data_IF_787586535932
#
_entry.id   IF_787586535932
#
_cell.length_a   1.000
_cell.length_b   1.000
_cell.length_c   1.000
_cell.angle_alpha   90.00
_cell.angle_beta   90.00
_cell.angle_gamma   90.00
#
_symmetry.space_group_name_H-M   'P 1'
#
loop_
_entity.id
_entity.type
_entity.pdbx_description
1 polymer ?
#
# COMPACT_ATOMS: atom_id res chain seq x y z
N UNK A 1 -18.95 0.69 5.50
CA UNK A 1 -17.21 0.72 4.46
C UNK A 1 -16.93 2.20 5.42
N UNK A 2 -15.40 2.02 5.96
CA UNK A 2 -14.43 3.69 6.32
C UNK A 2 -14.29 4.02 4.96
N UNK A 3 -14.76 5.38 4.52
CA UNK A 3 -13.65 5.85 3.28
C UNK A 3 -12.15 6.39 3.56
N UNK A 4 -11.65 5.49 2.68
CA UNK A 4 -10.57 5.84 2.72
C UNK A 4 -10.09 7.76 1.93
N UNK A 5 -9.55 8.78 3.20
CA UNK A 5 -9.16 9.53 2.69
C UNK A 5 -7.93 10.10 2.21
N UNK A 6 -7.58 9.72 0.97
CA UNK A 6 -6.51 9.64 0.48
C UNK A 6 -5.82 11.21 0.50
N UNK A 7 -6.15 11.91 0.32
CA UNK A 7 -5.84 13.62 1.04
C UNK A 7 -5.11 13.33 2.44
N UNK A 8 -5.64 12.97 2.93
CA UNK A 8 -5.22 12.48 4.78
C UNK A 8 -3.91 11.45 5.07
N UNK A 9 -3.72 10.75 3.78
CA UNK A 9 -2.46 9.08 4.17
C UNK A 9 -1.21 10.08 4.25
N UNK A 10 -0.42 9.50 5.13
CA UNK A 10 0.85 9.62 5.34
C UNK A 10 1.61 8.77 5.27
N UNK A 11 2.31 7.91 3.89
CA UNK A 11 3.12 6.69 3.88
C UNK A 11 3.90 7.20 4.66
N UNK A 12 4.09 5.48 5.81
CA UNK A 12 4.93 5.36 6.71
C UNK A 12 6.40 4.70 6.28
N UNK A 13 5.67 3.49 5.34
CA UNK A 13 7.13 2.43 4.99
C UNK A 13 6.28 1.64 3.76
N UNK A 14 7.43 1.48 3.07
CA UNK A 14 6.93 0.65 1.70
C UNK A 14 8.04 -0.88 1.84
N UNK A 15 7.26 -1.75 1.33
CA UNK A 15 7.68 -3.33 1.52
C UNK A 15 7.79 -4.12 0.11
N UNK A 16 9.13 -4.03 -1.12
CA UNK A 16 8.95 -4.20 -1.98
C UNK A 16 9.13 -5.69 -2.07
N UNK A 17 8.47 -6.48 -2.88
CA UNK A 17 8.40 -8.49 -2.74
C UNK A 17 9.21 -8.22 -4.35
N UNK A 18 10.41 -8.23 -4.60
CA UNK A 18 11.08 -7.67 -5.85
C UNK A 18 10.80 -9.10 -6.57
N UNK A 19 10.62 -9.84 -6.57
CA UNK A 19 10.34 -11.49 -6.97
C UNK A 19 9.24 -11.72 -7.93
N UNK A 20 7.79 -10.76 -6.62
CA UNK A 20 6.40 -11.04 -6.64
C UNK A 20 6.21 -10.13 -7.71
N UNK A 21 6.71 -9.14 -7.89
CA UNK A 21 6.51 -7.61 -8.38
C UNK A 21 5.13 -7.03 -7.49
N UNK A 22 5.32 -7.17 -6.20
CA UNK A 22 4.44 -6.79 -5.10
C UNK A 22 5.03 -6.13 -4.44
N UNK A 23 4.43 -4.98 -4.12
CA UNK A 23 4.55 -3.82 -2.75
C UNK A 23 3.51 -4.10 -1.42
N UNK A 24 3.66 -4.11 -0.03
CA UNK A 24 2.96 -3.84 0.84
C UNK A 24 3.48 -2.21 1.10
N UNK A 25 2.08 -1.45 1.33
CA UNK A 25 2.34 -0.16 1.93
C UNK A 25 1.57 -0.24 3.26
N UNK A 26 2.37 0.61 4.23
CA UNK A 26 2.08 1.00 5.13
C UNK A 26 1.65 2.19 5.35
N UNK A 27 0.27 3.35 5.93
CA UNK A 27 -0.06 4.55 5.60
C UNK A 27 -1.03 4.84 7.00
N UNK A 28 -1.12 6.21 7.36
CA UNK A 28 -1.91 6.67 8.22
C UNK A 28 -2.95 7.68 7.77
N UNK A 29 -3.80 8.08 8.61
CA UNK A 29 -4.50 9.17 8.33
C UNK A 29 -4.12 10.26 9.18
N UNK A 30 -3.87 11.05 8.91
CA UNK A 30 -3.65 12.22 9.72
C UNK A 30 -4.49 12.99 10.53
N UNK A 31 -6.02 12.68 10.75
CA UNK A 31 -7.09 13.14 10.64
C UNK A 31 -7.57 12.47 12.56
N UNK A 32 -7.37 11.01 12.11
CA UNK A 32 -7.53 9.90 13.28
C UNK A 32 -6.66 9.13 13.57
N UNK A 33 -5.51 9.26 13.01
CA UNK A 33 -4.37 8.31 13.27
C UNK A 33 -4.67 6.78 13.19
N UNK A 34 -5.68 6.28 12.04
CA UNK A 34 -5.62 5.24 11.58
C UNK A 34 -4.74 4.84 10.96
N UNK A 35 -4.60 3.23 10.87
CA UNK A 35 -3.58 2.62 10.31
C UNK A 35 -4.32 2.49 8.70
N UNK A 36 -3.53 2.38 7.89
CA UNK A 36 -3.83 1.80 6.54
C UNK A 36 -2.88 1.42 6.10
N UNK A 37 -3.09 -0.65 5.26
CA UNK A 37 -2.47 -1.37 4.57
C UNK A 37 -2.70 -1.49 3.24
N UNK A 38 -2.07 -1.54 2.60
CA UNK A 38 -2.03 -1.70 1.18
C UNK A 38 -1.40 -2.80 0.71
N UNK A 39 -1.82 -3.94 -0.38
CA UNK A 39 -0.74 -4.70 -1.13
C UNK A 39 -1.39 -4.62 -2.80
N UNK A 40 0.04 -3.84 -3.24
CA UNK A 40 0.04 -3.67 -4.41
C UNK A 40 0.37 -4.81 -5.49
N UNK A 41 -0.22 -5.43 -6.30
CA UNK A 41 0.01 -6.61 -7.72
C UNK A 41 0.65 -5.42 -8.74
N UNK A 42 2.01 -5.12 -9.17
CA UNK A 42 2.25 -4.14 -10.07
C UNK A 42 2.07 -5.21 -11.38
N UNK A 43 2.06 -6.49 -12.08
CA UNK A 43 1.49 -7.20 -12.70
C UNK A 43 -0.06 -6.91 -13.27
N UNK A 44 -0.96 -6.95 -12.48
CA UNK A 44 -2.19 -6.89 -12.55
C UNK A 44 -2.88 -5.43 -12.61
N UNK A 45 -1.99 -4.38 -11.71
CA UNK A 45 -2.23 -2.94 -11.50
C UNK A 45 -3.42 -3.15 -10.27
N UNK A 46 -3.85 -4.51 -9.64
CA UNK A 46 -4.48 -4.38 -8.54
C UNK A 46 -4.14 -4.56 -7.36
N UNK A 47 -5.15 -3.59 -6.55
CA UNK A 47 -4.64 -2.79 -5.50
C UNK A 47 -5.56 -3.17 -4.13
N UNK A 48 -5.03 -3.81 -2.82
CA UNK A 48 -5.74 -4.53 -1.86
C UNK A 48 -5.81 -3.60 -0.39
N UNK A 49 -6.68 -3.20 0.16
CA UNK A 49 -6.67 -2.64 1.19
C UNK A 49 -7.03 -4.01 2.12
N UNK A 50 -6.73 -3.30 3.52
CA UNK A 50 -7.35 -4.03 4.68
C UNK A 50 -8.59 -3.07 5.32
N UNK A 51 -8.59 -2.29 4.78
CA UNK A 51 -9.65 -1.15 4.87
C UNK A 51 -9.36 -0.71 6.52
N UNK A 52 -8.48 -0.99 7.32
CA UNK A 52 -8.53 -0.97 9.25
C UNK A 52 -9.53 -2.40 9.92
N UNK A 53 -8.96 -3.66 8.72
CA UNK A 53 -9.13 -4.71 9.07
C UNK A 53 -8.47 -5.71 9.22
N UNK A 54 -8.42 -6.76 10.20
CA UNK A 54 -7.30 -7.39 10.39
C UNK A 54 -7.38 -9.34 9.50
N UNK A 55 -8.50 -9.13 9.23
CA UNK A 55 -8.96 -10.46 8.91
C UNK A 55 -9.48 -10.26 7.30
N UNK A 56 -9.74 -9.42 6.52
CA UNK A 56 -10.15 -9.30 5.12
C UNK A 56 -9.83 -8.30 4.27
N UNK A 57 -9.36 -8.80 3.28
CA UNK A 57 -8.56 -7.83 1.88
C UNK A 57 -9.99 -7.56 0.99
N UNK A 58 -9.91 -6.38 0.53
CA UNK A 58 -10.82 -5.58 -0.39
C UNK A 58 -10.08 -5.07 -1.68
N UNK A 59 -10.44 -5.47 -2.22
CA UNK A 59 -9.68 -4.84 -4.06
C UNK A 59 -10.49 -2.94 -4.05
N UNK A 60 -9.54 -2.35 -4.45
CA UNK A 60 -10.18 -0.80 -4.52
C UNK A 60 -10.38 -0.91 -5.95
N UNK A 61 -11.74 0.39 -5.89
CA UNK A 61 -11.87 0.29 -7.48
C UNK A 61 -10.58 1.32 -8.12
N UNK A 62 -10.98 0.96 -9.37
CA UNK A 62 -9.73 1.98 -10.35
C UNK A 62 -9.56 3.38 -10.18
N UNK A 63 -10.55 4.80 -9.89
CA UNK A 63 -10.47 5.66 -9.03
C UNK A 63 -9.58 6.47 -7.99
N UNK A 64 -10.16 5.04 -6.59
CA UNK A 64 -9.13 4.96 -5.98
C UNK A 64 -8.14 4.90 -6.01
N UNK A 65 -7.81 3.82 -6.23
CA UNK A 65 -6.61 3.02 -7.34
C UNK A 65 -5.35 3.73 -7.58
N UNK A 66 -5.67 4.49 -8.61
CA UNK A 66 -4.62 5.10 -9.36
C UNK A 66 -4.36 6.46 -8.67
N UNK A 67 -5.13 7.16 -7.68
CA UNK A 67 -4.86 8.03 -6.97
C UNK A 67 -3.67 7.58 -5.52
N UNK A 68 -4.16 6.34 -4.95
CA UNK A 68 -3.27 5.93 -4.23
C UNK A 68 -1.98 5.48 -4.59
N UNK A 69 -1.81 5.15 -5.95
CA UNK A 69 -0.69 4.83 -6.30
C UNK A 69 0.28 6.20 -6.64
N UNK A 70 -0.70 7.26 -6.74
CA UNK A 70 0.36 8.56 -7.22
C UNK A 70 0.46 9.04 -6.04
N UNK A 71 0.21 8.92 -4.76
CA UNK A 71 0.57 9.68 -3.58
C UNK A 71 1.57 8.35 -2.86
N UNK A 72 1.61 7.29 -3.28
CA UNK A 72 3.03 5.70 -2.95
C UNK A 72 4.03 6.19 -3.78
N UNK A 73 4.11 6.77 -5.00
CA UNK A 73 5.03 6.84 -6.17
C UNK A 73 5.50 8.26 -5.00
N UNK A 74 5.12 9.18 -5.08
CA UNK A 74 5.17 10.03 -4.53
C UNK A 74 6.32 10.42 -2.91
N UNK A 75 5.49 9.63 -2.29
CA UNK A 75 5.98 8.51 -1.28
C UNK A 75 7.42 8.15 -1.37
N UNK A 76 7.66 7.41 -2.26
CA UNK A 76 8.85 6.50 -2.16
C UNK A 76 10.23 7.64 -2.03
N UNK A 77 10.59 8.78 -2.27
CA UNK A 77 11.58 9.29 -2.11
C UNK A 77 11.72 10.05 -0.88
N UNK A 78 11.14 9.74 0.09
CA UNK A 78 10.82 10.58 1.25
C UNK A 78 10.67 9.50 2.38
N UNK A 79 10.39 8.05 2.16
CA UNK A 79 9.54 7.28 3.12
C UNK A 79 10.84 5.95 3.52
N UNK A 80 11.03 5.29 4.43
CA UNK A 80 11.72 3.51 4.16
C UNK A 80 11.14 2.75 3.28
N UNK A 81 12.03 2.33 2.01
CA UNK A 81 12.19 1.15 1.63
C UNK A 81 12.44 0.10 1.42
N UNK A 82 11.78 -0.87 1.63
CA UNK A 82 12.46 -1.85 2.02
C UNK A 82 12.01 -3.08 0.89
N UNK A 83 13.44 -3.49 0.50
CA UNK A 83 13.59 -4.64 -0.67
C UNK A 83 14.06 -6.06 -0.03
N UNK A 84 12.62 -6.66 -0.08
CA UNK A 84 12.90 -8.29 0.45
C UNK A 84 13.27 -9.04 -1.09
N UNK A 85 14.48 -9.72 -0.82
CA UNK A 85 14.91 -10.75 -2.27
C UNK A 85 14.45 -11.88 -1.34
N UNK A 86 13.74 -12.59 -2.24
CA UNK A 86 13.74 -14.03 -1.75
C UNK A 86 15.03 -14.73 -1.89
N UNK A 87 15.57 -15.27 -0.99
CA UNK A 87 16.49 -16.39 -1.06
C UNK A 87 16.16 -17.19 -2.26
N UNK A 88 17.03 -17.46 -2.94
CA UNK A 88 16.39 -19.06 -3.74
C UNK A 88 17.04 -20.07 -2.53
N UNK A 89 15.88 -20.92 -1.91
CA UNK A 89 16.13 -22.16 -1.42
C UNK A 89 16.62 -22.81 -2.43
N UNK A 90 17.91 -23.38 -2.33
CA UNK A 90 18.72 -24.46 -2.91
C UNK A 90 18.29 -25.65 -2.90
#
# INVERSE_FOLDING_TARGET
>A
MCPIKLEELKIEHIVDFAKENTSFVAARENSNNHLRIFLIHYDTGTVYTRNGRADSWEELGSGVRDNLLGCIIAARNSVPVYRLKTQNSN
#
